data_IF_913433435079
#
_entry.id   IF_913433435079
#
_cell.length_a   1.000
_cell.length_b   1.000
_cell.length_c   1.000
_cell.angle_alpha   90.00
_cell.angle_beta   90.00
_cell.angle_gamma   90.00
#
_symmetry.space_group_name_H-M   'P 1'
#
loop_
_entity.id
_entity.type
_entity.pdbx_description
1 polymer ?
#
# COMPACT_ATOMS: atom_id res chain seq x y z
N UNK A 1 4.90 40.57 59.07
CA UNK A 1 3.64 40.23 58.40
C UNK A 1 4.70 39.98 56.42
N UNK A 2 4.73 38.72 56.98
CA UNK A 2 5.96 38.33 55.89
C UNK A 2 4.29 38.28 54.72
N UNK A 3 4.40 38.58 53.46
CA UNK A 3 3.73 38.18 52.40
C UNK A 3 4.30 37.02 51.77
N UNK A 4 3.99 35.70 51.70
CA UNK A 4 4.86 34.72 50.90
C UNK A 4 4.11 34.19 49.62
N UNK A 5 3.62 35.08 48.28
CA UNK A 5 3.26 35.04 46.89
C UNK A 5 3.70 33.89 46.70
N UNK A 6 2.65 32.96 46.39
CA UNK A 6 2.97 31.76 45.27
C UNK A 6 2.57 31.99 44.56
N UNK A 7 3.80 31.68 43.68
CA UNK A 7 4.10 31.69 41.89
C UNK A 7 3.20 30.42 41.79
N UNK A 8 2.13 30.03 41.04
CA UNK A 8 1.59 29.01 40.46
C UNK A 8 1.90 28.54 39.04
N UNK A 9 3.01 27.78 38.76
CA UNK A 9 3.46 27.86 37.13
C UNK A 9 2.49 26.61 36.39
N UNK A 10 1.78 27.39 35.94
CA UNK A 10 0.90 26.58 34.86
C UNK A 10 2.04 26.04 33.56
N UNK A 11 1.95 24.74 34.51
CA UNK A 11 2.60 23.84 32.85
C UNK A 11 1.16 23.71 32.13
N UNK A 12 1.28 24.26 30.38
CA UNK A 12 0.83 24.35 29.14
C UNK A 12 0.81 22.73 28.85
N UNK A 13 0.37 22.21 28.51
CA UNK A 13 0.33 20.65 27.87
C UNK A 13 0.86 21.21 26.23
N UNK A 14 2.45 20.81 26.22
CA UNK A 14 2.75 21.13 25.10
C UNK A 14 1.45 19.89 23.85
N UNK A 15 1.07 20.48 22.89
CA UNK A 15 0.01 19.62 22.01
C UNK A 15 1.30 18.40 21.73
N UNK A 16 0.84 17.18 21.76
CA UNK A 16 1.78 16.30 21.42
C UNK A 16 1.38 16.25 19.67
N UNK A 17 1.87 16.59 18.99
CA UNK A 17 2.16 16.40 17.29
C UNK A 17 1.63 14.88 17.10
N UNK A 18 0.63 14.46 17.85
CA UNK A 18 0.52 12.87 16.91
C UNK A 18 0.66 13.00 15.28
N UNK A 19 1.87 12.52 15.03
CA UNK A 19 1.82 12.20 13.54
C UNK A 19 0.95 10.57 13.54
N UNK A 20 0.22 10.37 13.43
CA UNK A 20 -0.68 8.88 12.66
C UNK A 20 -0.03 9.24 11.26
N UNK A 21 0.64 7.87 11.01
CA UNK A 21 1.08 7.39 9.76
C UNK A 21 1.17 5.74 10.07
N UNK A 22 0.31 5.06 9.03
CA UNK A 22 0.98 3.42 9.08
C UNK A 22 1.35 2.85 9.99
N UNK A 23 1.36 1.22 9.28
CA UNK A 23 2.50 0.45 9.87
C UNK A 23 3.79 0.80 9.59
N UNK A 24 4.03 1.77 8.62
CA UNK A 24 5.23 1.92 8.70
C UNK A 24 5.71 3.36 9.24
N UNK A 25 5.06 4.20 9.85
CA UNK A 25 5.25 4.76 11.15
C UNK A 25 6.02 4.93 11.98
N UNK A 26 5.65 3.58 12.82
CA UNK A 26 6.26 3.05 13.70
C UNK A 26 8.03 2.46 13.18
N UNK A 27 7.84 2.99 12.29
CA UNK A 27 9.52 2.66 11.65
C UNK A 27 9.74 4.25 11.31
N UNK A 28 9.42 5.46 11.28
CA UNK A 28 9.62 6.78 10.72
C UNK A 28 10.30 7.42 11.03
N UNK A 29 10.87 7.29 12.46
CA UNK A 29 12.27 7.69 12.74
C UNK A 29 13.33 7.21 12.35
N UNK A 30 13.14 6.30 11.22
CA UNK A 30 14.40 6.17 9.96
C UNK A 30 16.01 5.36 10.29
N UNK A 31 15.72 5.31 11.81
CA UNK A 31 16.93 4.24 12.25
C UNK A 31 16.84 2.94 11.87
N UNK A 32 17.77 2.75 11.08
CA UNK A 32 18.43 1.28 10.91
C UNK A 32 18.86 0.82 11.58
N UNK A 33 19.10 -0.54 12.26
CA UNK A 33 19.79 -1.35 13.19
C UNK A 33 19.91 -2.37 12.37
N UNK A 34 21.07 -3.21 12.60
CA UNK A 34 21.19 -4.33 12.42
C UNK A 34 21.61 -5.57 13.18
N UNK A 35 20.90 -6.57 13.23
CA UNK A 35 20.99 -7.72 14.17
C UNK A 35 21.57 -9.17 13.34
N UNK A 36 22.36 -10.03 14.07
CA UNK A 36 22.60 -11.22 13.53
C UNK A 36 22.08 -12.08 14.50
N UNK A 37 21.21 -13.47 14.40
CA UNK A 37 21.43 -14.50 14.60
C UNK A 37 20.55 -15.61 14.16
N UNK A 38 19.89 -16.83 14.77
CA UNK A 38 20.03 -18.00 13.92
C UNK A 38 18.03 -17.77 13.58
N UNK A 39 17.94 -18.44 12.53
CA UNK A 39 15.96 -18.35 12.24
C UNK A 39 15.51 -19.44 13.31
N UNK A 40 14.71 -19.24 12.99
CA UNK A 40 13.50 -20.23 14.43
C UNK A 40 12.43 -20.33 13.58
N UNK A 41 11.36 -19.44 12.94
CA UNK A 41 10.34 -19.28 12.32
C UNK A 41 10.64 -18.89 10.96
N UNK A 42 9.62 -18.73 9.97
CA UNK A 42 9.44 -18.65 8.69
C UNK A 42 7.73 -18.66 8.49
N UNK A 43 7.20 -17.61 7.95
CA UNK A 43 5.96 -17.13 7.37
C UNK A 43 6.12 -16.64 6.45
N UNK A 44 5.88 -17.05 4.77
CA UNK A 44 6.41 -17.02 3.90
C UNK A 44 5.06 -16.56 2.86
N UNK A 45 3.94 -15.66 3.76
CA UNK A 45 2.45 -15.92 2.91
C UNK A 45 2.27 -14.35 3.31
N UNK A 46 1.29 -13.51 2.15
CA UNK A 46 0.63 -12.48 2.28
C UNK A 46 -0.14 -12.00 3.55
N UNK A 47 -0.27 -11.03 3.92
CA UNK A 47 -0.34 -9.70 3.29
C UNK A 47 1.65 -9.21 3.28
N UNK A 48 2.43 -9.82 4.35
CA UNK A 48 4.09 -9.60 4.12
C UNK A 48 4.56 -10.96 4.77
N UNK A 49 5.84 -10.99 4.50
CA UNK A 49 6.21 -12.23 4.69
C UNK A 49 7.44 -11.89 6.03
N UNK A 50 6.93 -12.39 6.62
CA UNK A 50 7.60 -12.41 8.66
C UNK A 50 8.60 -13.70 8.96
N UNK A 51 9.41 -13.47 9.46
CA UNK A 51 10.39 -14.69 10.21
C UNK A 51 11.13 -14.15 11.17
N UNK A 52 11.39 -15.00 12.37
CA UNK A 52 11.88 -15.05 13.44
C UNK A 52 13.40 -15.32 13.64
N UNK A 53 14.19 -14.54 13.74
CA UNK A 53 15.58 -14.61 14.39
C UNK A 53 16.16 -14.83 15.96
N UNK A 54 16.56 -15.68 16.25
CA UNK A 54 17.42 -15.43 18.04
C UNK A 54 18.52 -15.28 18.02
N UNK A 55 18.17 -13.94 18.43
CA UNK A 55 20.02 -13.41 19.08
C UNK A 55 20.51 -13.72 20.34
N UNK A 56 21.90 -13.44 20.41
CA UNK A 56 22.79 -13.52 21.63
C UNK A 56 23.51 -12.50 21.42
N UNK A 57 23.12 -12.05 22.92
CA UNK A 57 24.21 -10.37 22.83
C UNK A 57 25.25 -10.94 23.30
N UNK A 58 26.38 -9.58 23.99
CA UNK A 58 27.82 -10.20 24.55
C UNK A 58 27.90 -10.59 25.63
N UNK A 59 26.75 -10.39 26.70
CA UNK A 59 26.88 -11.20 28.12
C UNK A 59 25.96 -12.24 27.95
N UNK A 60 25.42 -13.08 26.85
CA UNK A 60 24.70 -14.14 26.98
C UNK A 60 22.86 -14.35 26.72
N UNK A 61 22.97 -13.23 27.01
CA UNK A 61 21.23 -12.55 26.89
C UNK A 61 20.26 -12.88 25.44
N UNK A 62 19.68 -13.71 25.29
CA UNK A 62 18.86 -14.49 24.48
C UNK A 62 17.66 -13.17 24.11
N UNK A 63 17.60 -12.92 22.82
CA UNK A 63 16.09 -11.82 22.25
C UNK A 63 15.58 -12.90 21.13
N UNK A 64 14.20 -12.91 20.99
CA UNK A 64 13.74 -13.18 19.85
C UNK A 64 13.54 -11.69 19.04
N UNK A 65 13.65 -11.61 17.58
CA UNK A 65 13.48 -10.48 16.98
C UNK A 65 12.39 -10.82 15.97
N UNK A 66 11.19 -10.14 15.91
CA UNK A 66 10.24 -10.44 14.63
C UNK A 66 10.47 -9.57 13.42
N UNK A 67 10.86 -9.68 12.47
CA UNK A 67 11.59 -9.75 11.46
C UNK A 67 9.83 -9.22 10.32
N UNK A 68 9.27 -8.26 9.89
CA UNK A 68 8.76 -7.94 8.82
C UNK A 68 9.18 -7.57 7.15
N UNK A 69 8.24 -7.89 6.27
CA UNK A 69 8.93 -7.65 4.92
C UNK A 69 8.07 -7.23 3.81
N UNK A 70 8.41 -7.25 2.41
CA UNK A 70 7.56 -7.18 1.88
C UNK A 70 6.16 -7.77 1.26
N UNK A 71 5.15 -8.15 0.74
CA UNK A 71 4.54 -8.81 -0.04
C UNK A 71 5.20 -9.94 -1.01
N UNK A 72 4.73 -11.22 -0.44
CA UNK A 72 5.25 -12.29 -1.47
C UNK A 72 5.05 -12.36 -3.02
N UNK A 73 3.90 -11.51 -3.43
CA UNK A 73 4.08 -11.32 -4.72
C UNK A 73 5.33 -10.10 -5.41
N UNK A 74 5.12 -8.83 -4.41
CA UNK A 74 6.53 -8.22 -4.62
C UNK A 74 7.96 -8.75 -5.22
N UNK A 75 8.35 -9.60 -3.87
CA UNK A 75 9.77 -10.20 -3.40
C UNK A 75 9.72 -11.40 -4.66
N UNK A 76 8.45 -12.51 -5.12
CA UNK A 76 8.93 -12.48 -6.33
C UNK A 76 9.43 -12.34 -7.62
N UNK A 77 8.22 -11.03 -8.43
CA UNK A 77 8.92 -10.07 -8.81
C UNK A 77 10.46 -9.55 -8.86
N UNK A 78 10.70 -9.37 -7.57
CA UNK A 78 12.21 -8.78 -7.54
C UNK A 78 13.45 -10.08 -7.42
N UNK A 79 12.46 -10.82 -7.73
CA UNK A 79 13.75 -12.49 -8.33
C UNK A 79 13.79 -12.87 -6.67
N UNK A 80 13.05 -12.88 -5.40
CA UNK A 80 13.78 -13.29 -3.97
C UNK A 80 12.83 -14.37 -4.08
N UNK A 81 13.82 -15.76 -3.94
CA UNK A 81 12.77 -17.00 -4.05
C UNK A 81 11.95 -17.44 -2.54
N UNK A 82 11.29 -17.80 -2.59
CA UNK A 82 10.23 -18.32 -1.01
C UNK A 82 10.95 -18.94 -0.20
N UNK A 83 12.26 -19.81 -0.72
CA UNK A 83 13.30 -20.29 0.27
C UNK A 83 14.77 -19.35 0.76
N UNK A 84 14.39 -18.66 0.41
CA UNK A 84 15.46 -17.02 0.40
C UNK A 84 15.94 -17.20 1.98
N UNK A 85 15.33 -17.32 3.02
CA UNK A 85 15.19 -17.43 4.22
C UNK A 85 14.78 -19.22 4.69
N UNK A 86 15.40 -19.62 5.18
CA UNK A 86 15.36 -20.97 6.11
C UNK A 86 15.73 -21.32 7.76
N UNK A 87 14.34 -21.71 8.51
CA UNK A 87 14.94 -21.89 9.48
C UNK A 87 16.51 -22.72 10.17
N UNK A 88 16.95 -22.16 11.04
CA UNK A 88 17.89 -22.73 11.17
C UNK A 88 19.50 -22.03 10.58
N UNK A 89 19.43 -21.26 9.58
CA UNK A 89 20.56 -20.49 9.13
C UNK A 89 21.07 -19.10 10.13
N UNK A 90 21.45 -18.68 10.18
CA UNK A 90 22.51 -17.83 10.72
C UNK A 90 22.46 -16.20 9.88
N UNK A 91 22.20 -15.76 10.16
CA UNK A 91 21.68 -14.59 8.94
C UNK A 91 22.22 -13.26 10.17
N UNK A 92 23.12 -11.86 9.27
CA UNK A 92 22.86 -11.05 9.28
C UNK A 92 21.72 -10.10 8.92
N UNK A 93 21.40 -9.27 9.74
CA UNK A 93 19.62 -8.87 8.88
C UNK A 93 20.21 -7.41 9.25
N UNK A 94 19.74 -6.26 8.55
CA UNK A 94 19.54 -4.83 8.43
C UNK A 94 18.10 -4.87 8.33
N UNK A 95 17.17 -3.75 9.19
CA UNK A 95 15.79 -2.96 9.00
C UNK A 95 15.82 -1.47 9.70
N UNK A 96 14.36 -1.14 9.42
CA UNK A 96 14.31 0.01 10.01
C UNK A 96 13.63 -0.29 11.29
N UNK A 97 14.29 -0.06 12.49
CA UNK A 97 13.25 -0.54 13.76
C UNK A 97 12.35 0.12 14.05
N UNK A 98 11.25 -0.70 15.02
CA UNK A 98 9.82 -0.28 15.18
C UNK A 98 9.89 0.90 16.89
N UNK A 99 9.44 1.83 16.84
CA UNK A 99 9.12 3.29 17.63
C UNK A 99 8.35 2.24 18.97
N UNK A 100 7.27 1.43 18.35
CA UNK A 100 6.25 1.12 19.36
C UNK A 100 6.65 -0.64 19.91
N UNK A 101 7.09 -1.27 19.02
CA UNK A 101 6.81 -2.53 19.12
C UNK A 101 8.65 -2.69 19.22
N UNK A 102 8.74 -3.35 21.15
CA UNK A 102 10.32 -4.00 21.13
C UNK A 102 10.67 -4.99 20.01
N UNK A 103 12.29 -5.36 19.35
CA UNK A 103 12.83 -6.17 19.04
C UNK A 103 11.88 -6.80 17.79
N UNK A 104 11.53 -5.93 16.54
CA UNK A 104 10.37 -5.69 16.10
C UNK A 104 11.46 -4.65 14.41
N UNK A 105 11.38 -5.29 13.26
CA UNK A 105 12.10 -4.65 12.21
C UNK A 105 11.15 -4.77 11.06
N UNK A 106 11.33 -3.88 10.25
CA UNK A 106 10.92 -3.94 8.95
C UNK A 106 11.81 -4.02 7.53
N UNK A 107 12.39 -5.51 7.70
CA UNK A 107 13.60 -5.44 7.27
C UNK A 107 13.95 -5.25 5.37
N UNK A 108 15.13 -4.79 5.55
CA UNK A 108 15.40 -3.92 4.18
C UNK A 108 16.58 -4.80 3.39
N UNK A 109 17.75 -5.46 4.39
CA UNK A 109 18.74 -6.61 3.73
C UNK A 109 18.62 -7.47 4.67
N UNK A 110 19.09 -9.17 4.33
CA UNK A 110 19.81 -9.86 4.56
C UNK A 110 20.93 -10.32 4.12
N UNK A 111 21.65 -10.49 4.49
CA UNK A 111 23.05 -11.50 4.43
C UNK A 111 22.78 -13.27 4.91
N UNK A 112 22.83 -13.80 3.52
CA UNK A 112 22.97 -14.92 3.87
C UNK A 112 23.97 -15.28 4.03
N UNK A 113 23.89 -17.18 4.65
CA UNK A 113 25.13 -17.90 4.81
C UNK A 113 26.39 -18.04 3.72
N UNK A 114 25.61 -18.57 2.24
CA UNK A 114 26.81 -18.43 1.08
C UNK A 114 27.31 -17.07 0.81
N UNK A 115 26.92 -16.08 1.50
CA UNK A 115 27.25 -14.61 0.97
C UNK A 115 26.68 -13.95 0.25
N UNK A 116 25.48 -14.32 -0.21
CA UNK A 116 24.42 -13.57 -1.10
C UNK A 116 23.81 -12.76 -0.30
N UNK A 117 23.15 -11.70 -0.35
CA UNK A 117 22.57 -10.20 -0.17
C UNK A 117 20.89 -10.82 -0.60
N UNK A 118 20.06 -10.51 0.10
CA UNK A 118 18.73 -10.26 -0.47
C UNK A 118 18.38 -9.06 -0.04
N UNK A 119 18.05 -7.88 -0.70
CA UNK A 119 17.17 -6.48 -0.75
C UNK A 119 15.52 -6.81 -0.77
N UNK A 120 14.62 -6.73 0.44
CA UNK A 120 13.90 -6.80 0.32
C UNK A 120 13.10 -5.64 0.26
N UNK A 121 13.28 -4.57 0.07
CA UNK A 121 12.39 -2.98 -0.63
C UNK A 121 13.09 -2.45 -1.04
N UNK A 122 12.02 -1.92 -2.29
CA UNK A 122 12.82 -0.72 -3.30
C UNK A 122 13.92 0.10 -2.90
N UNK A 123 13.68 0.42 -1.07
CA UNK A 123 14.25 1.91 -0.71
C UNK A 123 15.63 1.56 -0.19
N UNK A 124 16.13 -0.12 -0.41
CA UNK A 124 17.68 -0.70 -0.12
C UNK A 124 18.14 -0.71 -1.18
N UNK A 125 19.77 -0.19 -1.05
CA UNK A 125 20.60 -0.85 -1.65
C UNK A 125 21.47 -1.81 -1.04
N UNK A 126 21.98 -2.98 -1.93
CA UNK A 126 23.30 -3.14 -1.65
C UNK A 126 23.46 -3.46 -0.29
N UNK A 127 24.09 -3.24 0.94
CA UNK A 127 24.97 -3.17 1.72
C UNK A 127 26.23 -4.21 2.29
N UNK A 128 26.62 -5.09 2.16
CA UNK A 128 27.10 -5.95 2.97
C UNK A 128 28.06 -6.97 1.10
N UNK A 129 27.23 -7.23 -0.12
CA UNK A 129 27.51 -7.77 -0.96
C UNK A 129 27.36 -7.63 -2.32
N UNK A 130 28.18 -7.39 -3.01
CA UNK A 130 28.04 -7.10 -4.79
C UNK A 130 27.19 -8.31 -5.56
N UNK A 131 27.03 -9.74 -4.74
CA UNK A 131 26.20 -10.61 -4.68
C UNK A 131 24.75 -10.70 -4.56
N UNK A 132 23.95 -9.63 -5.03
CA UNK A 132 22.49 -8.93 -4.31
C UNK A 132 21.65 -9.48 -5.38
N UNK A 133 20.81 -10.47 -4.90
CA UNK A 133 19.15 -10.44 -5.30
C UNK A 133 18.20 -9.09 -5.22
N UNK A 134 16.93 -9.22 -5.35
CA UNK A 134 15.92 -8.49 -5.12
C UNK A 134 16.52 -6.67 -5.11
N UNK A 135 17.29 -6.33 -5.44
CA UNK A 135 17.95 -4.97 -5.72
C UNK A 135 17.34 -4.92 -6.55
N UNK A 136 16.85 -3.47 -7.33
CA UNK A 136 16.25 -2.83 -8.51
C UNK A 136 17.61 -2.67 -9.42
N UNK A 137 17.75 -3.31 -10.05
CA UNK A 137 18.96 -2.93 -11.01
C UNK A 137 18.08 -1.79 -11.80
N UNK A 138 19.38 -0.97 -11.63
CA UNK A 138 18.97 0.70 -12.93
C UNK A 138 18.05 0.29 -14.66
N UNK A 139 17.67 1.07 -14.50
CA UNK A 139 16.91 1.45 -15.96
C UNK A 139 17.38 0.66 -17.35
N UNK A 140 18.25 -0.15 -17.29
CA UNK A 140 18.75 -0.87 -18.42
C UNK A 140 18.16 -2.87 -18.90
N UNK A 141 17.00 -3.13 -17.63
CA UNK A 141 16.90 -4.02 -17.71
C UNK A 141 15.43 -4.37 -18.42
N UNK A 142 14.81 -2.93 -18.76
CA UNK A 142 13.64 -3.06 -19.23
C UNK A 142 13.75 -3.04 -20.83
N UNK A 143 14.01 -4.05 -21.33
CA UNK A 143 13.35 -4.67 -22.95
C UNK A 143 12.43 -4.18 -22.94
N UNK A 144 11.48 -3.19 -22.99
CA UNK A 144 10.51 -3.41 -23.27
C UNK A 144 10.39 -3.44 -24.78
N UNK A 145 10.32 -4.88 -25.49
CA UNK A 145 9.60 -4.92 -26.61
C UNK A 145 8.62 -4.27 -27.22
N UNK A 146 8.91 -3.03 -27.91
CA UNK A 146 7.80 -2.66 -28.42
C UNK A 146 6.58 -3.34 -28.58
N UNK A 147 5.47 -3.34 -27.68
CA UNK A 147 4.30 -3.38 -28.09
C UNK A 147 3.64 -2.98 -29.30
N UNK A 148 3.25 -3.32 -30.34
CA UNK A 148 2.11 -3.10 -31.04
C UNK A 148 1.06 -2.88 -30.79
N UNK A 149 0.97 -1.45 -30.37
CA UNK A 149 0.02 -1.21 -29.49
C UNK A 149 -1.65 -0.76 -29.62
N UNK A 150 -1.66 -1.22 -31.48
CA UNK A 150 -2.91 0.03 -31.84
C UNK A 150 -4.46 -0.83 -32.00
N UNK A 151 -4.55 -2.06 -31.11
CA UNK A 151 -5.86 -2.63 -31.52
C UNK A 151 -6.91 -2.92 -30.04
N UNK A 152 -5.64 -3.03 -28.81
CA UNK A 152 -6.19 -3.80 -27.57
C UNK A 152 -7.13 -2.43 -26.95
N UNK A 153 -6.47 -1.04 -26.79
CA UNK A 153 -7.11 0.17 -26.35
C UNK A 153 -6.48 -0.46 -24.78
N UNK A 154 -7.22 0.56 -23.64
CA UNK A 154 -7.35 -0.17 -22.42
C UNK A 154 -7.37 -1.33 -22.14
N UNK A 155 -7.94 -2.55 -23.03
CA UNK A 155 -8.17 -3.68 -22.50
C UNK A 155 -6.70 -4.94 -22.32
N UNK A 156 -6.35 -4.76 -21.57
CA UNK A 156 -4.40 -5.11 -21.21
C UNK A 156 -4.44 -5.13 -19.62
N UNK A 157 -2.90 -5.52 -19.57
CA UNK A 157 -2.56 -5.70 -18.89
C UNK A 157 -1.78 -4.21 -18.02
N UNK A 158 -1.65 -3.73 -16.98
CA UNK A 158 -1.14 -2.30 -16.85
C UNK A 158 -0.35 -2.13 -15.42
N UNK A 159 0.58 -1.48 -15.19
CA UNK A 159 1.61 -1.49 -13.99
C UNK A 159 1.81 0.09 -13.54
N UNK A 160 1.87 0.12 -12.67
CA UNK A 160 1.93 1.44 -11.93
C UNK A 160 3.16 2.27 -12.16
N UNK A 161 3.45 3.02 -12.78
CA UNK A 161 4.56 3.55 -13.00
C UNK A 161 4.92 5.23 -11.90
N UNK A 162 3.84 5.46 -11.65
CA UNK A 162 4.20 6.85 -10.94
C UNK A 162 2.87 7.33 -10.05
N UNK A 163 3.22 7.66 -9.03
CA UNK A 163 1.84 8.17 -8.17
C UNK A 163 2.32 9.79 -7.88
N UNK A 164 1.25 10.67 -8.43
CA UNK A 164 1.35 11.98 -7.73
C UNK A 164 0.73 12.38 -6.88
N UNK A 165 1.37 12.09 -5.03
CA UNK A 165 0.51 12.43 -3.81
C UNK A 165 0.50 14.22 -3.81
N UNK A 166 -1.03 14.49 -3.57
CA UNK A 166 -1.16 15.60 -2.80
C UNK A 166 -0.09 15.88 -1.89
N UNK A 167 -0.28 17.11 -1.17
CA UNK A 167 0.77 17.21 0.19
C UNK A 167 -0.64 17.28 1.00
N UNK A 168 -0.31 16.28 2.44
CA UNK A 168 -1.66 16.45 3.07
C UNK A 168 -2.51 17.54 3.68
N UNK A 169 -1.10 18.26 4.01
CA UNK A 169 -1.92 20.21 4.56
C UNK A 169 -2.85 20.53 3.65
N UNK A 170 -2.69 20.52 2.07
CA UNK A 170 -3.38 20.59 0.94
C UNK A 170 -4.98 20.01 0.77
N UNK A 171 -5.36 18.88 1.72
CA UNK A 171 -6.49 18.16 1.22
C UNK A 171 -7.64 18.93 2.53
N UNK A 172 -8.77 19.33 1.20
CA UNK A 172 -10.04 20.14 1.82
C UNK A 172 -10.83 19.64 3.17
N UNK A 173 -10.15 18.52 4.24
CA UNK A 173 -10.82 17.76 5.25
C UNK A 173 -11.43 18.90 6.11
N UNK A 174 -12.65 18.43 6.49
CA UNK A 174 -13.73 18.92 7.71
C UNK A 174 -12.70 18.81 8.90
N UNK A 175 -12.89 19.48 9.72
CA UNK A 175 -12.74 19.36 11.29
C UNK A 175 -13.11 18.04 11.96
N UNK A 176 -14.10 17.28 11.41
CA UNK A 176 -14.27 16.15 12.12
C UNK A 176 -13.63 15.12 11.32
N UNK A 177 -13.33 14.75 9.95
CA UNK A 177 -12.07 14.35 9.79
C UNK A 177 -10.79 14.29 10.23
N UNK A 178 -10.70 15.22 10.36
CA UNK A 178 -8.98 15.86 11.38
C UNK A 178 -9.00 15.05 12.73
N UNK A 179 -9.77 15.37 13.35
CA UNK A 179 -10.44 14.86 14.81
C UNK A 179 -10.62 13.04 14.60
N UNK A 180 -11.11 12.65 13.66
CA UNK A 180 -11.49 11.28 13.45
C UNK A 180 -9.72 10.18 13.21
N UNK A 181 -8.94 11.29 12.03
CA UNK A 181 -7.45 11.30 11.90
C UNK A 181 -6.70 10.99 12.90
N UNK A 182 -6.27 12.26 14.13
CA UNK A 182 -6.51 11.88 15.01
C UNK A 182 -6.41 11.02 15.86
N UNK A 183 -7.23 10.59 15.93
CA UNK A 183 -8.09 9.40 16.92
C UNK A 183 -7.62 7.48 16.15
N UNK A 184 -7.42 7.30 14.79
CA UNK A 184 -6.86 6.57 14.57
C UNK A 184 -5.32 5.82 14.62
N UNK A 185 -5.82 4.29 15.06
CA UNK A 185 -4.57 3.81 15.42
C UNK A 185 -4.47 2.67 14.07
N UNK A 186 -3.68 2.74 12.93
CA UNK A 186 -3.72 2.20 11.81
C UNK A 186 -2.57 0.65 11.99
N UNK A 187 -2.58 0.35 13.15
CA UNK A 187 -2.32 -0.93 13.48
C UNK A 187 -3.59 -1.63 14.42
N UNK A 188 -4.48 -1.17 14.75
CA UNK A 188 -5.52 -1.41 14.91
C UNK A 188 -6.88 -1.53 14.23
N UNK A 189 -6.83 -0.47 13.70
CA UNK A 189 -8.12 -0.06 13.34
C UNK A 189 -7.91 -0.18 11.69
N UNK A 190 -7.06 -0.87 11.28
CA UNK A 190 -6.78 -0.98 9.34
C UNK A 190 -7.04 -2.55 9.32
N UNK A 191 -8.83 -2.68 8.88
CA UNK A 191 -8.83 -3.74 8.23
C UNK A 191 -8.22 -4.87 7.15
N UNK A 192 -7.11 -3.88 6.52
CA UNK A 192 -6.60 -4.79 5.73
C UNK A 192 -5.69 -5.58 6.93
N UNK A 193 -4.76 -5.18 7.68
CA UNK A 193 -4.10 -6.73 8.48
C UNK A 193 -4.60 -7.54 8.45
N UNK A 194 -6.09 -7.66 8.51
CA UNK A 194 -6.79 -8.85 8.96
C UNK A 194 -7.08 -9.15 7.16
N UNK A 195 -6.74 -8.86 6.38
CA UNK A 195 -7.12 -9.88 5.38
C UNK A 195 -8.34 -9.40 5.11
N UNK A 196 -8.81 -7.90 5.23
CA UNK A 196 -10.06 -7.92 4.50
C UNK A 196 -9.65 -6.60 3.74
N UNK A 197 -10.56 -7.36 2.36
CA UNK A 197 -10.29 -7.06 1.17
C UNK A 197 -10.63 -5.22 1.00
N UNK A 198 -9.75 -4.34 0.40
CA UNK A 198 -9.74 -2.84 0.76
C UNK A 198 -10.76 -2.70 -0.19
N UNK A 199 -11.57 -1.80 -0.29
CA UNK A 199 -12.65 -1.19 -0.33
C UNK A 199 -12.66 0.25 -1.64
N UNK A 200 -12.95 0.96 -2.12
CA UNK A 200 -13.33 2.14 -2.67
C UNK A 200 -12.78 3.39 -1.77
N UNK A 201 -11.76 4.50 -2.52
CA UNK A 201 -10.99 4.46 -3.13
C UNK A 201 -9.51 3.68 -3.26
N UNK A 202 -9.53 3.14 -2.13
CA UNK A 202 -8.50 2.33 -1.34
C UNK A 202 -8.05 1.63 -2.59
N UNK A 203 -9.00 -0.09 -3.09
CA UNK A 203 -8.80 -0.43 -4.06
C UNK A 203 -7.87 -0.45 -5.35
N UNK A 204 -8.37 1.02 -5.62
CA UNK A 204 -7.31 1.75 -7.21
C UNK A 204 -6.34 2.36 -6.71
N UNK A 205 -6.20 3.11 -5.16
CA UNK A 205 -4.90 4.11 -5.16
C UNK A 205 -3.88 2.70 -4.07
N UNK A 206 -3.76 1.80 -3.69
CA UNK A 206 -3.11 1.11 -3.61
C UNK A 206 -2.70 0.00 -4.07
N UNK A 207 -2.84 0.12 -5.42
CA UNK A 207 -2.47 -0.63 -6.34
C UNK A 207 -0.66 -1.31 -6.33
N UNK A 208 0.14 -0.44 -5.52
CA UNK A 208 1.25 -0.67 -5.30
C UNK A 208 2.47 -1.22 -6.33
N UNK A 209 3.17 -2.46 -6.31
CA UNK A 209 3.78 -2.52 -7.89
C UNK A 209 3.14 -3.84 -8.45
N UNK A 210 1.43 -3.97 -8.04
CA UNK A 210 0.56 -4.83 -8.12
C UNK A 210 -0.45 -4.61 -9.60
N UNK A 211 0.02 -4.82 -10.51
CA UNK A 211 -0.60 -4.59 -12.45
C UNK A 211 -2.48 -4.82 -11.69
N UNK A 212 -2.57 -4.31 -12.59
CA UNK A 212 -4.48 -4.43 -12.67
C UNK A 212 -4.80 -4.69 -14.70
N UNK A 213 -5.76 -5.07 -14.76
CA UNK A 213 -6.44 -5.02 -16.02
C UNK A 213 -7.49 -5.58 -16.43
N UNK A 214 -8.11 -5.03 -17.45
CA UNK A 214 -8.98 -4.50 -18.02
C UNK A 214 -9.44 -5.72 -19.00
N UNK A 215 -10.77 -6.20 -18.93
CA UNK A 215 -11.24 -7.01 -19.39
C UNK A 215 -12.37 -6.62 -20.57
N UNK A 216 -12.98 -6.72 -21.40
CA UNK A 216 -14.06 -6.79 -22.44
C UNK A 216 -14.95 -7.52 -22.11
N UNK A 217 -16.17 -6.73 -21.14
CA UNK A 217 -17.23 -7.65 -21.04
C UNK A 217 -18.70 -7.65 -21.72
N UNK A 218 -19.41 -8.32 -21.59
CA UNK A 218 -21.02 -7.83 -22.00
C UNK A 218 -21.99 -7.04 -21.35
N UNK A 219 -21.53 -5.64 -21.98
CA UNK A 219 -22.57 -5.00 -21.81
C UNK A 219 -21.94 -3.98 -19.90
N UNK A 220 -20.50 -4.83 -19.94
CA UNK A 220 -19.95 -4.20 -18.59
C UNK A 220 -18.25 -4.44 -18.96
N UNK A 221 -17.15 -3.60 -18.25
CA UNK A 221 -15.92 -3.83 -18.16
C UNK A 221 -15.41 -4.50 -17.13
N UNK A 222 -14.54 -5.65 -16.85
CA UNK A 222 -14.21 -6.36 -15.53
C UNK A 222 -13.02 -5.81 -15.31
N UNK A 223 -12.61 -5.38 -14.24
CA UNK A 223 -11.21 -4.85 -13.62
C UNK A 223 -10.81 -5.78 -12.86
N UNK A 224 -9.76 -6.33 -13.26
CA UNK A 224 -8.78 -7.31 -12.24
C UNK A 224 -7.97 -6.92 -11.35
N UNK A 225 -7.68 -6.84 -10.65
CA UNK A 225 -6.67 -6.13 -9.71
C UNK A 225 -5.58 -7.34 -8.94
N UNK A 226 -4.27 -7.09 -9.07
CA UNK A 226 -3.64 -8.10 -8.13
C UNK A 226 -3.85 -8.17 -6.57
N UNK A 227 -3.56 -6.81 -6.14
CA UNK A 227 -3.50 -6.51 -4.77
C UNK A 227 -4.81 -7.12 -4.39
N UNK A 228 -4.61 -8.21 -3.36
CA UNK A 228 -6.23 -8.91 -3.23
C UNK A 228 -6.54 -10.29 -3.85
N UNK A 229 -5.97 -10.07 -5.06
CA UNK A 229 -6.65 -10.48 -6.30
C UNK A 229 -8.03 -10.42 -6.43
N UNK A 230 -8.89 -9.36 -6.19
CA UNK A 230 -10.00 -8.54 -6.36
C UNK A 230 -10.90 -8.52 -7.72
N UNK A 231 -12.13 -8.25 -7.72
CA UNK A 231 -12.31 -7.93 -9.22
C UNK A 231 -13.54 -7.01 -8.93
N UNK A 232 -13.65 -5.83 -9.48
CA UNK A 232 -14.47 -4.99 -9.52
C UNK A 232 -15.09 -5.04 -10.90
N UNK A 233 -16.28 -4.49 -11.31
CA UNK A 233 -17.22 -4.73 -12.32
C UNK A 233 -17.66 -3.06 -12.76
N UNK A 234 -18.08 -2.71 -13.90
CA UNK A 234 -17.76 -1.25 -14.26
C UNK A 234 -19.14 -1.34 -15.35
N UNK A 235 -20.27 -1.28 -14.86
CA UNK A 235 -21.79 -1.36 -15.52
C UNK A 235 -21.74 -0.70 -16.89
N UNK A 236 -21.94 -0.90 -17.91
CA UNK A 236 -21.70 -0.04 -19.21
C UNK A 236 -22.89 0.14 -19.93
N UNK A 237 -24.18 0.14 -18.86
CA UNK A 237 -25.40 0.44 -18.74
C UNK A 237 -26.64 1.76 -17.67
N UNK A 238 -26.20 2.93 -18.38
CA UNK A 238 -26.28 3.98 -17.39
C UNK A 238 -28.02 4.06 -17.08
N UNK A 239 -28.78 2.94 -17.74
CA UNK A 239 -30.51 3.03 -17.27
C UNK A 239 -30.53 2.33 -15.59
N UNK A 240 -29.61 1.71 -15.40
CA UNK A 240 -29.62 1.31 -13.62
C UNK A 240 -29.79 1.99 -12.71
N UNK A 241 -30.87 2.17 -11.78
CA UNK A 241 -31.38 2.78 -11.12
C UNK A 241 -30.12 2.33 -9.80
N UNK A 242 -28.92 3.45 -9.30
CA UNK A 242 -28.28 2.67 -8.57
C UNK A 242 -28.40 2.59 -7.46
N UNK A 243 -29.21 3.65 -7.42
CA UNK A 243 -29.99 3.53 -5.59
C UNK A 243 -31.03 2.26 -4.80
N UNK A 244 -31.18 1.54 -6.09
CA UNK A 244 -31.70 0.45 -5.28
C UNK A 244 -30.28 -1.11 -5.53
N UNK A 245 -28.92 -0.46 -6.10
CA UNK A 245 -28.02 -1.63 -5.66
C UNK A 245 -28.09 -1.66 -4.75
N UNK A 246 -27.08 -2.96 -3.85
CA UNK A 246 -26.73 -3.38 -2.41
C UNK A 246 -25.43 -2.31 -2.53
N UNK A 247 -25.12 -1.58 -1.34
CA UNK A 247 -23.76 -0.94 -0.97
C UNK A 247 -22.54 -2.49 -0.63
N UNK A 248 -22.03 -1.98 -1.17
CA UNK A 248 -20.57 -2.87 -1.20
C UNK A 248 -19.18 -2.37 -0.76
N UNK A 249 -18.01 -2.48 -0.52
CA UNK A 249 -17.07 -1.96 -0.13
C UNK A 249 -16.61 -1.43 -1.70
N UNK A 250 -16.62 -1.99 -2.75
CA UNK A 250 -16.40 -1.60 -4.09
C UNK A 250 -17.31 -0.81 -4.08
N UNK A 251 -18.54 -0.70 -3.45
CA UNK A 251 -19.58 0.15 -4.14
C UNK A 251 -19.89 -0.42 -5.25
N UNK A 252 -21.12 0.16 -6.17
CA UNK A 252 -21.60 -0.19 -7.11
C UNK A 252 -20.49 1.09 -8.28
N UNK A 253 -20.68 0.43 -9.68
CA UNK A 253 -19.81 1.52 -10.53
C UNK A 253 -19.98 1.31 -11.96
N UNK A 254 -20.56 2.55 -12.55
CA UNK A 254 -21.35 2.77 -13.64
C UNK A 254 -20.44 3.66 -14.86
N UNK A 255 -20.23 3.13 -15.79
CA UNK A 255 -19.15 3.80 -17.01
C UNK A 255 -19.60 4.53 -18.03
N UNK A 256 -19.49 5.25 -18.93
CA UNK A 256 -19.11 5.41 -20.26
C UNK A 256 -18.16 5.80 -21.04
N UNK A 257 -18.27 6.55 -22.21
CA UNK A 257 -17.03 6.48 -23.17
C UNK A 257 -17.34 7.82 -23.66
N UNK A 258 -16.48 8.84 -22.75
CA UNK A 258 -16.23 10.03 -23.07
C UNK A 258 -14.98 10.27 -24.35
N UNK A 259 -15.10 10.20 -25.48
CA UNK A 259 -14.28 10.02 -26.50
C UNK A 259 -13.15 8.52 -26.48
N UNK A 260 -12.12 8.60 -26.07
CA UNK A 260 -11.11 7.69 -26.03
C UNK A 260 -11.30 7.47 -24.36
N UNK A 261 -12.01 8.00 -23.73
CA UNK A 261 -11.61 8.49 -21.70
C UNK A 261 -12.79 7.54 -21.58
N UNK A 262 -12.46 6.02 -20.61
CA UNK A 262 -13.39 5.62 -19.55
C UNK A 262 -13.73 6.56 -18.59
N UNK A 263 -14.87 6.97 -18.55
CA UNK A 263 -15.44 7.35 -17.07
C UNK A 263 -16.28 6.50 -16.32
N UNK A 264 -16.24 6.52 -15.10
CA UNK A 264 -16.54 5.41 -13.94
C UNK A 264 -17.15 6.39 -12.87
N UNK A 265 -18.50 6.19 -12.28
CA UNK A 265 -19.31 6.90 -11.15
C UNK A 265 -19.19 5.78 -10.57
N UNK A 266 -18.92 5.83 -9.22
CA UNK A 266 -19.41 4.82 -7.80
C UNK A 266 -19.36 5.47 -7.30
N UNK A 267 -20.77 4.68 -6.63
CA UNK A 267 -21.30 5.09 -5.26
C UNK A 267 -21.42 4.08 -4.37
N UNK A 268 -22.57 4.13 -3.58
CA UNK A 268 -23.29 2.58 -2.64
C UNK A 268 -22.15 2.09 -2.00
N UNK A 269 -20.51 3.28 -1.77
CA UNK A 269 -19.40 2.10 -1.11
C UNK A 269 -19.87 2.01 -0.09
N UNK A 270 -19.48 1.02 0.70
CA UNK A 270 -19.82 0.55 1.94
C UNK A 270 -18.01 0.00 2.85
N UNK A 271 -16.97 1.38 2.65
CA UNK A 271 -16.02 0.92 3.18
C UNK A 271 -15.90 2.20 4.41
N UNK A 272 -15.12 1.84 5.27
CA UNK A 272 -14.82 2.95 5.99
C UNK A 272 -13.92 4.22 6.53
N UNK A 273 -12.97 4.43 5.23
CA UNK A 273 -12.28 5.14 5.28
C UNK A 273 -11.72 5.42 3.94
N UNK A 274 -11.59 6.33 3.74
CA UNK A 274 -10.42 6.88 2.43
C UNK A 274 -9.00 7.01 2.75
N UNK A 275 -8.33 6.75 1.76
CA UNK A 275 -7.19 6.55 1.04
C UNK A 275 -6.33 6.84 0.13
N UNK A 276 -5.33 7.34 -0.22
CA UNK A 276 -4.40 7.77 -1.12
C UNK A 276 -3.00 7.30 -0.96
N UNK A 277 -3.16 6.15 -1.67
CA UNK A 277 -1.92 5.32 -1.59
C UNK A 277 -1.24 5.12 -0.66
N UNK A 278 -1.48 4.61 0.64
CA UNK A 278 0.06 4.43 1.09
C UNK A 278 0.46 5.91 2.19
N UNK A 279 0.27 6.33 3.36
CA UNK A 279 -0.12 5.51 4.30
C UNK A 279 -1.90 5.38 4.52
N UNK A 280 -2.25 4.79 5.75
CA UNK A 280 -3.30 4.34 5.48
C UNK A 280 -3.48 5.68 6.35
N UNK A 281 -4.58 6.78 6.41
CA UNK A 281 -4.29 8.44 7.06
C UNK A 281 -5.36 8.47 7.89
N UNK A 282 -6.58 7.23 8.23
CA UNK A 282 -7.41 6.73 8.79
C UNK A 282 -8.86 8.02 9.04
N UNK A 283 -8.59 8.98 7.45
CA UNK A 283 -9.77 9.79 7.30
C UNK A 283 -11.46 8.83 6.89
N UNK A 284 -12.08 9.63 7.69
CA UNK A 284 -13.35 8.75 7.47
C UNK A 284 -14.11 8.87 6.06
N UNK A 285 -14.92 7.65 5.74
CA UNK A 285 -15.20 7.96 4.65
C UNK A 285 -17.13 7.36 5.16
N UNK A 286 -17.89 8.41 4.78
CA UNK A 286 -19.45 8.17 4.70
C UNK A 286 -19.80 7.54 3.46
N UNK A 287 -21.05 7.08 3.59
CA UNK A 287 -22.01 6.51 2.87
C UNK A 287 -22.54 7.04 2.01
N UNK A 288 -22.51 8.38 1.68
CA UNK A 288 -22.73 9.59 0.65
C UNK A 288 -21.36 9.78 -0.38
N UNK A 289 -20.36 9.14 -0.04
CA UNK A 289 -19.43 9.25 -1.38
C UNK A 289 -19.26 8.74 -2.26
N UNK A 290 -19.13 10.14 -3.49
CA UNK A 290 -19.40 9.51 -4.89
C UNK A 290 -17.79 9.49 -5.33
N UNK A 291 -17.66 9.11 -6.03
CA UNK A 291 -16.04 8.50 -6.84
C UNK A 291 -15.92 8.69 -8.24
N UNK A 292 -15.63 9.60 -8.57
CA UNK A 292 -15.59 9.90 -10.36
C UNK A 292 -14.08 9.30 -10.82
N UNK A 293 -14.02 8.91 -11.47
CA UNK A 293 -12.55 8.63 -12.14
C UNK A 293 -12.87 8.57 -13.79
N UNK A 294 -11.39 9.02 -14.33
CA UNK A 294 -10.98 9.04 -15.81
C UNK A 294 -9.96 8.13 -16.12
N UNK A 295 -10.01 7.13 -17.47
CA UNK A 295 -8.71 6.61 -17.83
C UNK A 295 -8.41 7.12 -19.28
N UNK A 296 -7.24 7.67 -19.04
CA UNK A 296 -7.43 8.07 -20.56
C UNK A 296 -5.51 7.35 -20.99
N UNK A 297 -5.74 6.85 -22.44
CA UNK A 297 -4.38 6.39 -23.23
C UNK A 297 -4.01 8.01 -23.70
N UNK A 298 -2.74 7.83 -23.40
CA UNK A 298 -1.23 8.43 -23.74
C UNK A 298 -0.41 7.85 -24.41
N UNK A 299 0.50 8.63 -24.76
CA UNK A 299 1.74 7.93 -25.44
C UNK A 299 1.05 7.06 -26.86
N UNK A 300 0.20 7.00 -27.57
CA UNK A 300 -0.02 6.45 -28.53
C UNK A 300 -0.72 4.84 -27.65
N UNK A 301 -1.44 4.98 -26.70
CA UNK A 301 -1.91 3.45 -26.04
C UNK A 301 -1.17 2.48 -25.38
N UNK A 302 0.22 3.76 -25.06
CA UNK A 302 1.47 2.41 -23.91
C UNK A 302 1.29 3.33 -22.30
N UNK A 303 0.74 4.09 -22.28
CA UNK A 303 0.50 4.57 -20.99
C UNK A 303 -1.05 5.21 -20.65
N UNK A 304 -1.36 5.16 -19.62
CA UNK A 304 -3.07 4.69 -18.76
C UNK A 304 -2.82 5.88 -17.89
N UNK A 305 -3.54 7.11 -17.93
CA UNK A 305 -3.36 7.62 -16.57
C UNK A 305 -4.65 8.15 -16.26
N UNK A 306 -4.55 8.21 -14.80
CA UNK A 306 -5.92 8.02 -14.36
C UNK A 306 -5.64 9.23 -13.39
N UNK A 307 -6.91 10.35 -13.44
CA UNK A 307 -7.87 10.79 -12.70
C UNK A 307 -8.66 10.37 -11.91
N UNK A 308 -8.82 11.27 -10.29
CA UNK A 308 -9.98 10.71 -9.72
C UNK A 308 -10.30 12.15 -8.75
N UNK A 309 -12.09 12.23 -9.13
CA UNK A 309 -12.21 13.10 -8.06
C UNK A 309 -13.35 12.23 -6.65
N UNK A 310 -13.21 12.83 -5.83
CA UNK A 310 -13.68 12.20 -4.44
C UNK A 310 -14.85 13.32 -3.85
N UNK A 311 -16.45 13.15 -3.47
CA UNK A 311 -16.92 13.93 -3.21
C UNK A 311 -17.76 13.42 -1.56
N UNK A 312 -17.04 13.95 -0.38
CA UNK A 312 -17.74 13.39 0.64
C UNK A 312 -18.02 14.43 1.63
N UNK A 313 -19.25 15.08 1.69
CA UNK A 313 -19.32 16.04 2.78
C UNK A 313 -19.49 15.49 3.69
N UNK A 314 -18.89 14.66 4.59
CA UNK A 314 -18.73 14.17 6.04
C UNK A 314 -16.78 14.37 5.48
N UNK A 315 -16.40 14.15 5.06
CA UNK A 315 -15.07 14.30 4.43
C UNK A 315 -14.11 15.05 3.80
N UNK A 316 -14.78 15.78 3.03
CA UNK A 316 -14.08 17.19 2.41
C UNK A 316 -15.31 18.50 2.66
N UNK A 317 -14.52 19.47 2.65
CA UNK A 317 -15.34 20.51 2.65
C UNK A 317 -15.33 20.92 1.03
N UNK A 318 -15.00 20.69 0.10
CA UNK A 318 -15.27 20.53 -1.11
C UNK A 318 -14.63 18.86 -2.20
N UNK A 319 -15.10 19.08 -2.97
CA UNK A 319 -14.59 18.04 -4.04
C UNK A 319 -13.33 17.73 -4.38
N UNK A 320 -12.70 16.83 -3.60
CA UNK A 320 -10.83 16.66 -3.69
C UNK A 320 -10.84 15.84 -5.35
N UNK A 321 -10.17 16.54 -6.10
CA UNK A 321 -9.75 16.50 -7.21
C UNK A 321 -8.65 16.40 -7.88
N UNK A 322 -7.49 15.42 -7.85
CA UNK A 322 -6.96 14.66 -8.06
C UNK A 322 -6.12 14.29 -9.83
N UNK A 323 -5.59 14.98 -10.62
CA UNK A 323 -5.40 14.89 -12.08
C UNK A 323 -4.18 14.28 -11.98
N UNK A 324 -4.24 13.30 -12.88
CA UNK A 324 -2.73 12.28 -13.08
C UNK A 324 -2.05 11.83 -12.43
N UNK A 325 -3.27 11.64 -10.86
CA UNK A 325 -3.18 10.54 -10.07
C UNK A 325 -1.91 9.73 -9.74
N UNK A 326 -2.37 8.77 -10.55
CA UNK A 326 -1.57 7.19 -10.99
C UNK A 326 -1.38 7.42 -12.61
N UNK A 327 -0.34 6.98 -13.10
CA UNK A 327 0.13 6.56 -13.99
C UNK A 327 0.93 5.30 -14.19
N UNK A 328 -0.21 4.58 -15.38
CA UNK A 328 0.40 3.01 -15.36
C UNK A 328 0.69 2.57 -16.65
N UNK A 329 1.77 1.58 -17.04
CA UNK A 329 2.24 1.11 -18.27
C UNK A 329 2.30 0.18 -18.66
N UNK A 330 1.68 -0.41 -19.94
CA UNK A 330 1.55 -1.52 -20.18
C UNK A 330 2.91 -2.22 -20.47
N UNK A 331 2.80 -3.49 -20.12
CA UNK A 331 4.33 -4.09 -20.15
C UNK A 331 4.03 -5.60 -20.32
N UNK A 332 4.38 -5.77 -21.60
CA UNK A 332 4.36 -7.10 -22.22
C UNK A 332 5.22 -8.66 -21.40
N UNK A 333 4.24 -9.11 -21.29
CA UNK A 333 4.81 -10.34 -20.62
C UNK A 333 4.80 -10.18 -18.84
N UNK A 334 3.96 -9.20 -18.34
CA UNK A 334 3.61 -8.81 -17.17
C UNK A 334 2.40 -9.76 -17.18
N UNK A 335 2.26 -10.99 -15.70
CA UNK A 335 1.46 -11.53 -15.71
C UNK A 335 0.31 -11.19 -14.36
N UNK A 336 -0.56 -11.40 -13.78
CA UNK A 336 -0.96 -10.92 -12.54
C UNK A 336 -0.36 -12.34 -11.55
N UNK A 337 -0.31 -12.21 -10.29
CA UNK A 337 -0.08 -13.48 -9.81
C UNK A 337 -1.27 -13.32 -8.70
N UNK A 338 -1.27 -14.34 -7.93
CA UNK A 338 -2.79 -15.03 -6.81
C UNK A 338 -2.00 -14.16 -5.85
N UNK A 339 -2.26 -13.31 -5.11
CA UNK A 339 -2.34 -12.22 -3.85
C UNK A 339 -2.43 -13.07 -2.88
N UNK A 340 -3.02 -14.43 -2.53
CA UNK A 340 -3.10 -14.95 -1.43
C UNK A 340 -3.11 -14.11 -0.25
N UNK A 341 -4.07 -14.02 0.64
CA UNK A 341 -3.90 -13.37 1.85
C UNK A 341 -3.92 -14.21 3.23
N UNK A 342 -3.25 -14.45 4.01
CA UNK A 342 -3.45 -15.69 4.96
C UNK A 342 -2.90 -14.37 6.85
N UNK A 343 -3.83 -14.32 7.41
CA UNK A 343 -3.71 -13.01 8.92
C UNK A 343 -2.87 -14.43 9.18
N UNK A 344 -1.25 -13.85 10.19
CA UNK A 344 -0.68 -14.39 10.82
C UNK A 344 -1.20 -14.65 12.19
N UNK A 345 -1.59 -15.66 12.79
CA UNK A 345 -1.88 -15.20 14.38
C UNK A 345 -1.12 -15.63 15.73
N UNK A 346 0.24 -16.14 14.74
CA UNK A 346 0.84 -16.08 15.84
C UNK A 346 1.97 -15.08 16.26
N UNK A 347 1.95 -14.05 15.47
CA UNK A 347 2.30 -12.38 15.24
C UNK A 347 1.57 -11.22 16.42
N UNK A 348 1.29 -11.12 17.27
CA UNK A 348 1.02 -10.29 18.45
C UNK A 348 1.68 -8.97 18.77
#
# INVERSE_FOLDING_TARGET
MSNTQKILLFVLPLPHISMGHHSRVEFADGVIQEIEGEVVTVFWQNPHAHFTIKTVDGDGVEAIWDLESADIVTLNRRGVPRDAVRVGERLRVAGFRSARRENYLDVTNVLLPSGTEVVFTTRAEPRWSDDAIGAIRTENDTNVTEVSSDSLGIFRVWTRTQTNLPELSELPLTDSARTAQDAFDPLADDPVLSCIIPGMPRSMTFTGPHPIEFLEGNNEIVLRMEYFDHVRRIHMDESVNVDEQPATPLGYSVGYWDGETLVVTTTRINWPYFDLNAPLLGFPQSDAVEIVERFKLRESGTELAYDITVSDPATFTEPLVLRDYLIWRAQPGVRRELHDCIVNTDIR
#
